data_IF_348933744500
#
_entry.id   IF_348933744500
#
_cell.length_a   1.000
_cell.length_b   1.000
_cell.length_c   1.000
_cell.angle_alpha   90.00
_cell.angle_beta   90.00
_cell.angle_gamma   90.00
#
_symmetry.space_group_name_H-M   'P 1'
#
loop_
_entity.id
_entity.type
_entity.pdbx_description
1 polymer ?
#
# COMPACT_ATOMS: atom_id res chain seq x y z
N UNK A 1 -13.93 22.09 7.23
CA UNK A 1 -13.97 20.89 6.68
C UNK A 1 -14.06 19.73 7.88
N UNK A 2 -14.91 19.06 8.00
CA UNK A 2 -14.16 18.00 9.21
C UNK A 2 -14.34 16.55 8.55
N UNK A 3 -13.00 16.04 7.95
CA UNK A 3 -12.79 15.22 7.57
C UNK A 3 -12.29 13.50 8.45
N UNK A 4 -13.12 12.54 7.51
CA UNK A 4 -12.81 11.24 8.66
C UNK A 4 -12.10 10.35 7.70
N UNK A 5 -10.78 10.10 7.82
CA UNK A 5 -10.08 8.81 6.71
C UNK A 5 -10.18 8.23 6.90
N UNK A 6 -10.59 7.03 6.47
CA UNK A 6 -10.98 5.29 6.66
C UNK A 6 -9.39 4.38 5.96
N UNK A 7 -8.77 5.42 5.77
CA UNK A 7 -7.51 4.73 4.83
C UNK A 7 -6.27 5.61 4.88
N UNK A 8 -5.27 4.73 5.23
CA UNK A 8 -3.96 5.49 5.59
C UNK A 8 -3.46 5.97 4.56
N UNK A 9 -3.39 5.85 3.22
CA UNK A 9 -2.63 6.59 1.89
C UNK A 9 -3.49 7.88 1.79
N UNK A 10 -5.49 7.76 2.23
CA UNK A 10 -5.94 9.06 1.78
C UNK A 10 -5.12 9.60 3.58
N UNK A 11 -4.86 9.33 4.65
CA UNK A 11 -4.83 10.51 5.62
C UNK A 11 -3.42 11.16 5.19
N UNK A 12 -2.12 10.17 4.72
CA UNK A 12 -0.89 10.76 4.22
C UNK A 12 -1.24 11.57 2.97
N UNK A 13 -1.74 11.55 2.15
CA UNK A 13 -2.17 13.02 1.02
C UNK A 13 -3.07 13.70 1.60
N UNK A 14 -4.21 13.59 2.61
CA UNK A 14 -4.56 14.91 2.99
C UNK A 14 -3.69 15.63 4.22
N UNK A 15 -2.48 14.88 4.24
CA UNK A 15 -1.51 15.65 4.96
C UNK A 15 -0.63 16.54 4.46
N UNK A 16 -0.45 16.08 3.32
CA UNK A 16 0.45 16.39 2.35
C UNK A 16 0.17 17.64 1.70
N UNK A 17 -1.37 17.54 1.40
CA UNK A 17 -2.13 19.03 1.31
C UNK A 17 -2.23 20.14 1.51
N UNK A 18 -1.89 19.79 2.94
CA UNK A 18 -1.74 20.85 4.49
C UNK A 18 -3.49 20.54 5.26
N UNK A 19 -4.17 19.40 4.77
CA UNK A 19 -5.07 19.15 5.68
C UNK A 19 -5.49 18.83 6.71
N UNK A 20 -3.96 18.47 7.62
CA UNK A 20 -4.11 17.78 8.52
C UNK A 20 -5.12 17.97 9.77
N UNK A 21 -5.02 19.50 9.99
CA UNK A 21 -5.61 19.69 10.91
C UNK A 21 -7.28 19.43 11.13
N UNK A 22 -8.00 19.34 9.58
CA UNK A 22 -9.51 19.36 9.00
C UNK A 22 -9.87 18.05 9.51
N UNK A 23 -8.74 16.77 9.77
CA UNK A 23 -9.09 14.99 10.30
C UNK A 23 -9.50 15.09 11.52
N UNK A 24 -10.64 14.41 11.70
CA UNK A 24 -11.27 14.59 13.10
C UNK A 24 -10.82 13.04 13.00
N UNK A 25 -10.80 12.24 12.40
CA UNK A 25 -10.60 10.77 12.75
C UNK A 25 -10.25 10.15 11.44
N UNK A 26 -9.52 8.80 12.18
CA UNK A 26 -8.31 7.88 11.30
C UNK A 26 -8.49 6.58 11.46
N UNK A 27 -8.04 5.82 10.75
CA UNK A 27 -8.24 4.12 11.07
C UNK A 27 -6.71 4.04 12.02
N UNK A 28 -6.96 2.99 12.74
CA UNK A 28 -5.73 2.13 12.98
C UNK A 28 -4.50 1.92 12.62
N UNK A 29 -4.36 2.13 11.26
CA UNK A 29 -3.71 1.89 10.27
C UNK A 29 -2.38 3.09 10.23
N UNK A 30 -3.21 4.31 10.38
CA UNK A 30 -2.69 5.86 10.64
C UNK A 30 -1.74 5.98 11.13
N UNK A 31 -0.64 5.76 10.88
CA UNK A 31 1.04 5.88 11.77
C UNK A 31 1.76 7.21 10.75
N UNK A 32 1.35 7.65 9.82
CA UNK A 32 2.35 9.05 9.20
C UNK A 32 1.55 9.54 8.42
N UNK A 33 1.59 10.93 8.54
CA UNK A 33 3.10 11.25 9.21
C UNK A 33 2.95 11.20 11.17
N UNK A 34 3.60 11.44 11.89
CA UNK A 34 3.84 10.85 13.00
C UNK A 34 2.29 11.54 13.72
N UNK A 35 2.31 12.97 13.48
CA UNK A 35 0.81 13.67 13.94
C UNK A 35 -0.44 13.00 13.37
N UNK A 36 -0.41 12.10 12.35
CA UNK A 36 -1.63 11.00 12.45
C UNK A 36 -1.83 9.72 13.71
N UNK A 37 -0.68 9.46 14.20
CA UNK A 37 -1.13 8.64 15.00
C UNK A 37 -1.43 9.44 16.91
N UNK A 38 -1.56 10.48 16.64
CA UNK A 38 -2.82 11.55 17.86
C UNK A 38 -3.80 11.27 17.31
N UNK A 39 -4.35 11.71 16.13
CA UNK A 39 -6.01 11.24 15.91
C UNK A 39 -6.82 10.50 16.92
N UNK A 40 -8.58 10.50 16.77
CA UNK A 40 -8.86 9.57 17.30
C UNK A 40 -9.18 8.28 16.33
N UNK A 41 -9.11 6.95 16.56
CA UNK A 41 -9.08 5.93 16.02
C UNK A 41 -10.38 5.15 16.18
N UNK A 42 -11.21 5.35 14.99
CA UNK A 42 -12.73 4.70 14.89
C UNK A 42 -12.33 3.00 14.31
N UNK A 43 -11.71 2.78 13.99
CA UNK A 43 -11.37 1.56 13.45
C UNK A 43 -10.51 0.15 14.30
N UNK A 44 -10.64 -1.08 14.09
CA UNK A 44 -9.78 -2.36 14.53
C UNK A 44 -9.65 -3.12 13.32
N UNK A 45 -9.05 -3.88 14.16
CA UNK A 45 -8.89 -5.06 13.36
C UNK A 45 -9.39 -6.47 14.21
N UNK A 46 -10.19 -6.97 13.12
CA UNK A 46 -10.81 -8.08 14.11
C UNK A 46 -10.14 -9.56 13.92
N UNK A 47 -8.74 -9.59 13.06
CA UNK A 47 -8.39 -10.64 13.66
C UNK A 47 -6.76 -9.98 14.35
N UNK A 48 -6.61 -11.04 15.68
CA UNK A 48 -5.25 -10.98 15.96
C UNK A 48 -4.22 -11.51 15.04
N UNK A 49 -3.45 -10.51 14.22
CA UNK A 49 -2.84 -10.81 13.41
C UNK A 49 -0.91 -10.93 14.22
N UNK A 50 -0.69 -10.38 15.16
CA UNK A 50 0.28 -10.04 16.17
C UNK A 50 1.44 -11.34 16.32
N UNK A 51 2.64 -11.31 15.71
CA UNK A 51 3.52 -12.21 15.83
C UNK A 51 3.51 -13.33 15.17
N UNK A 52 2.11 -13.97 14.24
CA UNK A 52 2.03 -14.17 13.24
C UNK A 52 2.99 -14.70 12.32
N UNK A 53 3.11 -15.46 11.06
CA UNK A 53 3.84 -16.19 9.69
C UNK A 53 2.99 -15.29 8.93
N UNK A 54 3.61 -15.27 8.03
CA UNK A 54 2.86 -14.86 6.59
C UNK A 54 1.39 -15.71 6.44
N UNK A 55 1.98 -17.24 6.16
CA UNK A 55 1.39 -18.24 5.87
C UNK A 55 0.25 -18.23 7.08
N UNK A 56 -0.07 -18.19 8.80
CA UNK A 56 -1.08 -17.60 9.31
C UNK A 56 -1.58 -16.85 9.06
N UNK A 57 -1.03 -15.85 8.83
CA UNK A 57 -2.20 -14.66 8.07
C UNK A 57 -2.71 -15.17 6.81
N UNK A 58 -2.07 -15.97 5.80
CA UNK A 58 -2.85 -15.97 4.49
C UNK A 58 -4.28 -16.79 4.82
N UNK A 59 -3.72 -18.01 5.60
CA UNK A 59 -5.17 -18.82 6.20
C UNK A 59 -6.40 -18.06 7.11
N UNK A 60 -5.32 -16.90 7.95
CA UNK A 60 -6.56 -16.43 8.48
C UNK A 60 -7.20 -15.58 7.84
N UNK A 61 -7.03 -14.81 6.96
CA UNK A 61 -7.84 -13.99 5.86
C UNK A 61 -8.72 -14.79 5.41
N UNK A 62 -8.20 -15.67 4.23
CA UNK A 62 -8.99 -16.37 3.39
C UNK A 62 -10.30 -17.30 4.29
N UNK A 63 -9.75 -17.40 5.25
CA UNK A 63 -11.11 -18.26 6.03
C UNK A 63 -11.88 -17.13 6.63
N UNK A 64 -11.73 -16.18 7.09
CA UNK A 64 -12.35 -15.12 6.86
C UNK A 64 -13.29 -14.61 6.01
N UNK A 65 -12.55 -14.31 4.71
CA UNK A 65 -13.22 -14.29 3.20
C UNK A 65 -14.12 -14.90 3.03
N UNK A 66 -14.03 -16.44 3.14
CA UNK A 66 -14.93 -17.61 2.77
C UNK A 66 -16.18 -17.90 3.91
N UNK A 67 -15.94 -17.13 5.39
CA UNK A 67 -17.56 -17.08 5.96
C UNK A 67 -17.89 -15.61 5.81
N UNK A 68 -17.42 -14.71 4.72
CA UNK A 68 -17.85 -13.27 4.91
C UNK A 68 -18.13 -12.31 5.87
N UNK A 69 -16.85 -12.43 6.63
CA UNK A 69 -16.64 -12.16 7.79
C UNK A 69 -15.49 -10.73 7.63
N UNK A 70 -15.98 -9.53 7.79
CA UNK A 70 -15.18 -8.29 7.48
C UNK A 70 -13.60 -8.31 8.65
N UNK A 71 -12.43 -7.61 7.75
CA UNK A 71 -11.21 -8.03 8.89
C UNK A 71 -11.15 -7.09 9.33
N UNK A 72 -12.22 -5.99 9.48
CA UNK A 72 -12.19 -4.44 10.22
C UNK A 72 -13.49 -4.61 10.82
N UNK A 73 -13.54 -3.74 12.43
CA UNK A 73 -14.73 -2.87 12.92
C UNK A 73 -14.37 -1.68 12.74
N UNK A 74 -15.64 -0.56 12.50
CA UNK A 74 -15.57 0.00 12.03
C UNK A 74 -16.49 0.61 13.35
N UNK A 75 -16.73 1.88 14.20
CA UNK A 75 -17.30 2.60 14.99
C UNK A 75 -17.86 3.91 14.17
N UNK A 76 -18.99 3.42 13.40
CA UNK A 76 -19.89 4.13 12.85
C UNK A 76 -20.80 5.33 13.29
N UNK A 77 -20.66 4.74 15.05
CA UNK A 77 -21.83 5.90 15.90
C UNK A 77 -20.58 7.11 16.46
N UNK A 78 -19.03 6.52 16.84
CA UNK A 78 -18.17 7.64 17.31
C UNK A 78 -18.50 8.72 15.48
N UNK A 79 -18.11 8.21 14.48
CA UNK A 79 -17.76 8.67 13.24
C UNK A 79 -18.87 10.11 13.13
N UNK A 80 -20.39 8.93 13.62
CA UNK A 80 -21.46 10.21 13.32
C UNK A 80 -21.76 11.33 14.52
N UNK A 81 -21.37 10.72 15.53
CA UNK A 81 -21.28 12.10 16.81
C UNK A 81 -19.71 12.66 15.96
N UNK A 82 -18.88 12.51 15.04
CA UNK A 82 -17.92 13.90 14.81
C UNK A 82 -18.41 14.40 13.82
N UNK A 83 -19.75 14.60 13.28
CA UNK A 83 -20.38 15.20 11.98
C UNK A 83 -19.71 14.87 10.98
N UNK A 84 -19.00 14.92 10.68
CA UNK A 84 -18.29 14.80 9.20
C UNK A 84 -18.86 15.53 8.17
N UNK A 85 -18.21 15.98 7.48
CA UNK A 85 -18.31 16.82 6.29
C UNK A 85 -18.00 15.81 5.21
N UNK A 86 -17.13 14.66 5.34
CA UNK A 86 -16.21 13.83 4.35
C UNK A 86 -15.71 12.58 5.15
N UNK A 87 -15.74 11.71 4.37
CA UNK A 87 -15.37 10.39 4.57
C UNK A 87 -14.79 9.69 3.49
N UNK A 88 -13.60 9.06 3.54
CA UNK A 88 -12.39 9.03 2.72
C UNK A 88 -12.14 7.43 2.90
N UNK A 89 -12.99 6.50 1.86
CA UNK A 89 -12.53 5.09 1.82
C UNK A 89 -12.35 4.35 0.39
N UNK A 90 -12.21 3.37 0.70
CA UNK A 90 -11.66 2.75 -0.48
C UNK A 90 -12.67 1.64 -1.07
N UNK A 91 -12.46 1.38 -2.19
CA UNK A 91 -13.04 0.06 -2.94
C UNK A 91 -12.49 -1.14 -3.49
N UNK A 92 -11.27 -1.45 -3.26
CA UNK A 92 -10.15 -1.76 -4.40
C UNK A 92 -9.81 -2.94 -3.59
N UNK A 93 -9.34 -3.25 -2.38
CA UNK A 93 -8.88 -4.83 -1.97
C UNK A 93 -9.69 -4.73 -0.22
N UNK A 94 -10.47 -5.58 0.11
CA UNK A 94 -11.20 -6.01 1.34
C UNK A 94 -10.19 -6.53 2.62
N UNK A 95 -8.75 -6.62 1.99
CA UNK A 95 -7.82 -7.20 2.72
C UNK A 95 -7.43 -6.30 3.26
N UNK A 96 -6.77 -5.07 3.21
CA UNK A 96 -6.03 -3.46 2.91
C UNK A 96 -6.64 -2.68 3.77
N UNK A 97 -7.60 -2.75 3.38
CA UNK A 97 -8.28 -1.47 4.44
C UNK A 97 -9.95 -1.75 4.32
N UNK A 98 -10.49 -0.72 4.78
CA UNK A 98 -12.01 -0.82 5.15
C UNK A 98 -12.82 -0.46 3.60
N UNK A 99 -13.78 -1.41 3.20
CA UNK A 99 -14.25 -1.48 1.84
C UNK A 99 -15.38 0.14 2.30
N UNK A 100 -15.93 0.70 1.35
CA UNK A 100 -16.63 2.30 1.25
C UNK A 100 -18.36 1.30 1.59
N UNK A 101 -18.51 0.14 1.23
CA UNK A 101 -19.51 -0.45 1.33
C UNK A 101 -19.79 -0.88 2.80
N UNK A 102 -19.12 -1.52 3.20
CA UNK A 102 -19.18 -1.88 4.86
C UNK A 102 -19.75 -0.81 5.36
N UNK A 103 -19.41 0.44 5.29
CA UNK A 103 -19.89 1.76 6.33
C UNK A 103 -21.42 2.81 5.41
N UNK A 104 -21.13 2.31 3.92
CA UNK A 104 -21.96 3.39 3.40
C UNK A 104 -23.45 3.38 4.03
N UNK A 105 -24.12 2.20 4.26
CA UNK A 105 -25.58 1.96 5.18
C UNK A 105 -25.62 3.43 6.24
N UNK A 106 -24.59 2.94 6.93
CA UNK A 106 -24.64 3.60 8.35
C UNK A 106 -24.22 4.63 8.69
N UNK A 107 -23.79 5.52 7.00
CA UNK A 107 -22.87 6.84 7.19
C UNK A 107 -23.62 7.63 5.86
N UNK A 108 -25.26 7.03 5.84
CA UNK A 108 -26.05 7.47 4.60
C UNK A 108 -25.99 9.29 4.77
N UNK A 109 -25.94 9.88 4.00
CA UNK A 109 -26.06 11.44 3.83
C UNK A 109 -25.02 11.88 4.43
N UNK A 110 -23.62 11.17 4.38
CA UNK A 110 -22.56 11.86 4.84
C UNK A 110 -22.15 11.92 3.43
N UNK A 111 -21.18 12.83 2.73
CA UNK A 111 -20.48 13.06 1.77
C UNK A 111 -19.20 11.28 1.63
N UNK A 112 -19.09 10.85 0.52
CA UNK A 112 -17.99 9.71 0.29
C UNK A 112 -17.38 9.58 -0.33
N UNK A 113 -15.64 9.85 -0.37
CA UNK A 113 -14.96 9.42 -1.68
C UNK A 113 -14.37 8.07 -1.21
N UNK A 114 -14.63 7.33 -2.47
CA UNK A 114 -14.05 5.93 -2.69
C UNK A 114 -12.87 6.10 -3.68
N UNK A 115 -11.91 6.01 -2.99
CA UNK A 115 -10.57 5.58 -3.44
C UNK A 115 -10.53 4.15 -4.42
N UNK A 116 -10.32 4.02 -5.49
CA UNK A 116 -9.95 2.86 -6.13
C UNK A 116 -8.69 2.76 -7.50
N UNK A 117 -7.45 3.01 -6.88
CA UNK A 117 -6.35 2.93 -7.90
C UNK A 117 -5.67 2.13 -8.01
N UNK A 118 -5.81 1.15 -9.28
CA UNK A 118 -5.49 -0.24 -10.08
C UNK A 118 -3.60 0.56 -10.33
N UNK A 119 -3.07 1.78 -10.85
CA UNK A 119 -2.42 2.30 -11.48
C UNK A 119 -1.31 3.41 -10.78
N UNK A 120 0.16 3.64 -10.73
CA UNK A 120 0.17 4.74 -10.38
C UNK A 120 -0.15 5.88 -10.93
N UNK A 121 -0.86 5.72 -11.76
CA UNK A 121 -1.87 7.27 -12.42
C UNK A 121 -3.20 7.30 -11.63
N UNK A 122 -3.58 5.88 -11.29
CA UNK A 122 -5.11 6.18 -10.20
C UNK A 122 -4.43 7.04 -8.85
N UNK A 123 -3.58 6.65 -8.19
CA UNK A 123 -3.29 7.19 -6.95
C UNK A 123 -2.58 8.47 -7.17
N UNK A 124 -2.24 8.72 -8.22
CA UNK A 124 -2.11 10.02 -8.49
C UNK A 124 -3.14 11.15 -9.00
N UNK A 125 -4.06 10.68 -9.39
CA UNK A 125 -5.43 10.99 -9.78
C UNK A 125 -6.30 11.15 -8.29
N UNK A 126 -6.05 10.54 -7.77
CA UNK A 126 -6.99 10.20 -5.68
C UNK A 126 -6.56 11.38 -5.15
N UNK A 127 -4.69 11.55 -5.57
CA UNK A 127 -4.85 12.73 -5.12
C UNK A 127 -5.26 14.11 -5.32
N UNK A 128 -5.52 14.62 -6.46
CA UNK A 128 -6.06 15.69 -6.67
C UNK A 128 -7.42 15.31 -7.03
N UNK A 129 -8.09 14.24 -7.28
CA UNK A 129 -10.10 14.23 -6.09
C UNK A 129 -10.07 14.54 -4.85
N UNK A 130 -8.78 14.13 -4.13
CA UNK A 130 -9.06 14.60 -2.07
C UNK A 130 -8.94 16.27 -2.52
N UNK A 131 -7.92 16.68 -3.02
CA UNK A 131 -7.59 18.07 -3.23
C UNK A 131 -8.75 19.10 -3.87
N UNK A 132 -9.46 18.58 -4.74
CA UNK A 132 -10.64 19.03 -5.61
C UNK A 132 -12.15 19.23 -4.87
N UNK A 133 -12.35 17.83 -3.90
CA UNK A 133 -12.95 17.72 -3.20
C UNK A 133 -12.99 18.73 -1.72
N UNK A 134 -11.64 18.82 -1.46
CA UNK A 134 -11.08 19.49 -0.44
C UNK A 134 -11.54 20.86 -0.06
N UNK A 135 -11.77 21.63 -1.89
CA UNK A 135 -11.34 23.42 -2.30
C UNK A 135 -10.11 23.76 -1.87
N UNK A 136 -8.96 22.41 -2.58
CA UNK A 136 -7.78 22.94 -2.26
C UNK A 136 -6.72 22.97 -3.40
N UNK A 137 -5.78 23.67 -3.74
CA UNK A 137 -5.03 23.49 -4.92
C UNK A 137 -3.90 22.19 -4.90
N UNK A 138 -4.19 21.27 -5.66
CA UNK A 138 -3.09 20.61 -5.52
C UNK A 138 -1.80 20.46 -6.17
N UNK A 139 -1.78 21.59 -7.23
CA UNK A 139 -0.56 21.65 -8.07
C UNK A 139 0.98 21.67 -7.62
N UNK A 140 0.87 22.68 -6.26
CA UNK A 140 2.33 22.52 -5.55
C UNK A 140 2.66 20.91 -5.23
N UNK A 141 1.90 20.20 -4.38
CA UNK A 141 2.30 18.84 -4.37
C UNK A 141 2.11 17.96 -5.46
N UNK A 142 1.75 18.21 -6.72
CA UNK A 142 1.36 17.06 -8.07
C UNK A 142 2.67 17.47 -8.89
N UNK A 143 2.83 18.58 -8.43
CA UNK A 143 4.35 19.33 -9.99
C UNK A 143 5.83 18.53 -8.70
N UNK A 144 5.61 18.40 -7.47
CA UNK A 144 6.59 17.58 -6.70
C UNK A 144 6.58 16.78 -7.31
N UNK A 145 5.41 15.93 -6.88
CA UNK A 145 5.92 14.28 -7.09
C UNK A 145 6.15 13.95 -8.48
N UNK A 146 5.36 14.87 -9.83
CA UNK A 146 5.37 13.69 -11.30
C UNK A 146 7.37 14.44 -10.99
N UNK A 147 7.73 15.90 -11.07
CA UNK A 147 8.98 15.71 -10.96
C UNK A 147 10.31 14.65 -10.57
N UNK A 148 9.46 14.62 -9.15
CA UNK A 148 10.17 13.42 -8.30
C UNK A 148 10.57 11.90 -8.88
N UNK A 149 9.20 11.52 -9.60
CA UNK A 149 8.97 10.42 -10.75
C UNK A 149 10.07 10.40 -11.68
N UNK A 150 9.96 11.68 -12.38
CA UNK A 150 10.76 11.79 -13.54
C UNK A 150 12.36 11.50 -13.43
N UNK A 151 12.21 12.45 -12.13
CA UNK A 151 14.03 12.29 -11.77
C UNK A 151 14.05 11.14 -11.39
N UNK A 152 14.06 10.02 -10.23
CA UNK A 152 14.12 8.87 -10.22
C UNK A 152 14.16 7.45 -11.60
N UNK A 153 12.93 7.98 -12.42
CA UNK A 153 13.24 7.11 -13.64
C UNK A 153 14.33 7.89 -14.46
N UNK A 154 14.97 8.68 -14.82
CA UNK A 154 15.91 9.29 -15.64
C UNK A 154 16.88 8.55 -14.65
N UNK A 155 17.47 8.83 -13.72
CA UNK A 155 18.51 7.82 -12.91
C UNK A 155 18.83 6.63 -12.86
N UNK A 156 16.98 5.56 -13.13
CA UNK A 156 17.34 4.25 -13.37
C UNK A 156 17.46 4.14 -14.79
N UNK A 157 17.56 5.48 -15.63
CA UNK A 157 17.68 5.01 -17.30
C UNK A 157 19.34 4.73 -17.69
N UNK A 158 19.93 5.16 -16.88
CA UNK A 158 21.31 6.05 -16.80
C UNK A 158 21.88 3.95 -16.91
N UNK A 159 21.11 3.42 -15.97
CA UNK A 159 22.02 1.56 -16.26
C UNK A 159 21.52 1.04 -17.08
N UNK A 160 21.57 -0.23 -17.23
CA UNK A 160 21.04 -1.53 -17.91
C UNK A 160 19.81 -1.49 -16.90
N UNK A 161 18.61 -2.35 -17.69
CA UNK A 161 17.60 -3.22 -16.97
C UNK A 161 18.11 -4.49 -16.41
N UNK A 162 17.55 -4.59 -15.23
CA UNK A 162 17.83 -5.86 -14.32
C UNK A 162 16.39 -7.14 -14.55
N UNK A 163 16.44 -8.03 -14.73
CA UNK A 163 15.80 -8.92 -14.48
C UNK A 163 15.28 -8.89 -13.00
N UNK A 164 14.52 -9.22 -12.73
CA UNK A 164 14.24 -8.51 -11.46
C UNK A 164 12.65 -9.52 -10.88
N UNK A 165 12.53 -9.92 -9.63
CA UNK A 165 10.68 -10.13 -9.71
C UNK A 165 10.93 -9.50 -7.88
N UNK A 166 9.47 -9.14 -7.62
CA UNK A 166 8.76 -8.10 -6.59
C UNK A 166 7.67 -9.16 -5.90
N UNK A 167 8.00 -9.06 -4.36
CA UNK A 167 7.29 -10.44 -3.70
C UNK A 167 6.49 -9.09 -2.89
N UNK A 168 5.10 -9.19 -2.67
CA UNK A 168 4.64 -8.37 -1.81
C UNK A 168 4.02 -9.41 -0.83
N UNK A 169 3.86 -10.81 -0.88
CA UNK A 169 4.08 -11.71 0.50
C UNK A 169 4.68 -12.41 -0.08
N UNK A 170 5.11 -12.98 1.34
CA UNK A 170 5.97 -14.42 1.27
C UNK A 170 5.44 -15.70 1.13
N UNK A 171 4.45 -16.10 1.70
CA UNK A 171 3.93 -17.32 1.99
C UNK A 171 2.60 -17.50 2.12
N UNK A 172 2.03 -18.18 1.08
CA UNK A 172 2.84 -18.00 -0.12
C UNK A 172 3.29 -16.59 -0.98
N UNK A 173 4.00 -17.29 -1.69
CA UNK A 173 4.45 -15.90 -2.27
C UNK A 173 3.19 -15.07 -3.61
N UNK A 174 3.37 -14.01 -3.18
CA UNK A 174 2.35 -13.07 -4.32
C UNK A 174 3.17 -12.31 -4.88
N UNK A 175 3.15 -12.01 -6.15
CA UNK A 175 3.90 -11.30 -7.31
C UNK A 175 2.98 -9.91 -7.25
N UNK A 176 3.88 -8.70 -7.05
CA UNK A 176 3.71 -7.63 -7.30
C UNK A 176 2.26 -7.24 -8.26
N UNK A 177 1.49 -6.55 -7.68
CA UNK A 177 -0.13 -6.30 -8.53
C UNK A 177 -0.45 -4.91 -8.46
N UNK A 178 -1.59 -4.36 -8.85
CA UNK A 178 -1.77 -2.94 -8.79
C UNK A 178 -0.92 -1.69 -9.35
N UNK A 179 -0.41 -0.59 -8.34
CA UNK A 179 0.70 0.34 -8.53
C UNK A 179 1.86 0.15 -9.06
N UNK A 180 2.22 -1.52 -8.14
CA UNK A 180 3.84 -1.89 -7.51
C UNK A 180 4.27 -2.22 -8.93
N UNK A 181 3.96 -2.47 -10.29
CA UNK A 181 4.20 -3.08 -11.26
C UNK A 181 4.83 -1.73 -12.29
N UNK A 182 4.52 -0.67 -11.83
CA UNK A 182 4.86 0.51 -12.55
C UNK A 182 5.93 1.31 -11.92
N UNK A 183 6.16 1.10 -10.68
CA UNK A 183 7.59 1.55 -9.67
C UNK A 183 8.35 0.45 -9.86
N UNK A 184 8.18 -0.53 -10.20
CA UNK A 184 9.01 -1.93 -10.39
C UNK A 184 9.45 -1.55 -12.02
N UNK A 185 9.16 -1.29 -13.20
CA UNK A 185 9.43 -0.32 -14.28
C UNK A 185 10.03 0.48 -14.62
N UNK A 186 9.55 2.00 -13.73
CA UNK A 186 10.35 2.98 -13.76
C UNK A 186 11.59 2.85 -13.06
N UNK A 187 11.80 1.97 -11.83
CA UNK A 187 13.06 1.65 -11.36
C UNK A 187 13.90 0.72 -11.99
N UNK A 188 13.39 0.43 -13.46
CA UNK A 188 14.37 -0.27 -14.73
C UNK A 188 14.53 -1.40 -14.01
N UNK A 189 13.52 -2.46 -13.67
CA UNK A 189 13.16 -3.90 -12.72
C UNK A 189 12.32 -4.27 -13.98
N UNK A 190 12.79 -5.03 -14.68
CA UNK A 190 11.97 -6.27 -15.47
C UNK A 190 11.27 -7.53 -15.04
N UNK A 191 10.24 -7.37 -14.38
CA UNK A 191 9.57 -7.97 -13.97
C UNK A 191 8.61 -9.18 -14.48
N UNK A 192 8.81 -10.41 -14.74
CA UNK A 192 8.28 -11.10 -16.23
C UNK A 192 6.82 -11.70 -15.57
N UNK A 193 7.02 -11.83 -14.18
CA UNK A 193 5.91 -11.93 -13.41
C UNK A 193 4.66 -10.44 -12.88
N UNK A 194 5.05 -10.00 -12.58
CA UNK A 194 4.36 -8.42 -12.74
C UNK A 194 3.13 -8.33 -13.77
N UNK A 195 2.22 -7.50 -12.99
CA UNK A 195 1.24 -7.38 -13.85
C UNK A 195 0.08 -6.13 -13.29
N UNK A 196 0.74 -5.06 -14.27
CA UNK A 196 0.18 -3.51 -13.76
C UNK A 196 -1.24 -3.60 -14.05
N UNK A 197 -2.07 -2.46 -12.90
CA UNK A 197 -3.33 -2.49 -12.67
C UNK A 197 -4.08 -3.84 -12.86
N UNK A 198 -3.82 -5.22 -12.52
CA UNK A 198 -3.96 -6.18 -12.07
C UNK A 198 -4.00 -6.47 -10.74
N UNK A 199 -4.75 -7.22 -9.70
CA UNK A 199 -4.16 -7.75 -8.23
C UNK A 199 -3.51 -8.45 -8.76
N UNK A 200 -2.73 -8.49 -7.17
CA UNK A 200 -2.02 -9.44 -6.65
C UNK A 200 -2.47 -11.07 -6.65
N UNK A 201 -1.08 -12.15 -6.97
CA UNK A 201 -1.67 -13.17 -7.24
C UNK A 201 -0.86 -14.32 -6.22
N UNK A 202 -1.06 -15.32 -5.73
CA UNK A 202 -0.50 -15.66 -5.36
C UNK A 202 0.11 -17.30 -5.96
N UNK A 203 1.52 -17.19 -5.94
CA UNK A 203 2.89 -17.97 -6.75
C UNK A 203 3.39 -18.90 -5.97
N UNK A 204 4.08 -20.04 -6.38
CA UNK A 204 4.50 -21.06 -5.99
C UNK A 204 6.18 -20.36 -5.78
N UNK A 205 7.22 -20.95 -4.84
CA UNK A 205 8.42 -20.46 -4.98
C UNK A 205 8.74 -21.06 -6.21
N UNK A 206 8.79 -22.12 -6.99
CA UNK A 206 9.02 -22.53 -8.34
C UNK A 206 8.91 -21.38 -9.07
N UNK A 207 7.50 -20.68 -9.00
CA UNK A 207 7.34 -19.90 -10.26
C UNK A 207 8.62 -18.94 -10.09
N UNK A 208 8.35 -18.46 -8.93
CA UNK A 208 9.74 -17.27 -8.49
C UNK A 208 11.44 -17.86 -9.42
N UNK A 209 11.62 -19.29 -8.92
CA UNK A 209 12.82 -19.71 -9.69
C UNK A 209 12.72 -19.98 -11.10
N UNK A 210 11.78 -20.63 -11.57
CA UNK A 210 11.52 -20.37 -12.96
C UNK A 210 11.64 -19.12 -13.60
N UNK A 211 11.36 -17.97 -13.02
CA UNK A 211 11.57 -16.27 -13.52
C UNK A 211 12.80 -16.01 -13.37
N UNK A 212 13.91 -16.98 -13.02
CA UNK A 212 15.59 -16.63 -12.66
C UNK A 212 15.70 -15.07 -12.55
N UNK A 213 15.24 -14.48 -11.63
CA UNK A 213 15.98 -13.38 -11.03
C UNK A 213 17.08 -12.82 -10.92
N UNK A 214 17.62 -11.83 -11.50
CA UNK A 214 19.21 -11.43 -11.14
C UNK A 214 18.75 -10.45 -9.80
N UNK A 215 17.32 -10.04 -9.68
CA UNK A 215 16.73 -8.87 -8.21
C UNK A 215 15.69 -9.26 -7.59
N UNK A 216 15.83 -10.37 -6.48
CA UNK A 216 14.89 -10.33 -6.03
C UNK A 216 14.51 -9.46 -4.23
N UNK A 217 13.20 -8.77 -4.77
CA UNK A 217 12.62 -7.81 -3.75
C UNK A 217 11.42 -8.32 -2.56
N UNK A 218 11.70 -8.05 -1.60
CA UNK A 218 10.66 -8.70 -0.72
C UNK A 218 10.53 -7.66 0.45
N UNK A 219 9.10 -7.04 -0.22
CA UNK A 219 8.31 -6.19 0.51
C UNK A 219 7.14 -6.54 1.19
N UNK A 220 6.70 -7.31 1.96
CA UNK A 220 5.79 -8.23 2.59
C UNK A 220 4.57 -7.04 2.91
N UNK A 221 3.71 -7.41 2.45
CA UNK A 221 2.10 -5.92 2.89
C UNK A 221 2.08 -6.25 4.43
N UNK A 222 2.35 -4.43 5.07
CA UNK A 222 2.02 -4.45 6.74
C UNK A 222 2.89 -4.82 7.44
N UNK A 223 4.41 -5.73 6.80
CA UNK A 223 5.61 -5.27 7.46
C UNK A 223 6.01 -4.49 7.47
N UNK A 224 6.84 -4.03 8.88
CA UNK A 224 7.79 -2.88 8.64
C UNK A 224 9.51 -3.90 8.47
N UNK A 225 10.14 -2.91 8.23
CA UNK A 225 11.04 -3.45 7.55
C UNK A 225 12.27 -4.39 8.93
N UNK A 226 12.09 -4.35 10.01
CA UNK A 226 12.28 -5.78 11.02
C UNK A 226 11.81 -7.09 10.98
N UNK A 227 10.21 -7.13 10.93
CA UNK A 227 9.18 -8.31 10.67
C UNK A 227 9.34 -8.62 9.07
N UNK A 228 9.96 -7.55 7.85
CA UNK A 228 10.16 -8.60 7.07
C UNK A 228 11.45 -9.40 6.78
N UNK A 229 12.41 -8.71 7.59
CA UNK A 229 13.67 -9.15 8.05
C UNK A 229 13.78 -10.62 8.44
N UNK A 230 13.00 -10.56 9.47
CA UNK A 230 12.41 -11.78 9.78
C UNK A 230 11.84 -12.87 9.21
N UNK A 231 10.59 -12.55 9.02
CA UNK A 231 9.70 -13.05 7.71
C UNK A 231 10.72 -13.46 6.76
N UNK A 232 11.47 -12.94 5.85
CA UNK A 232 12.65 -13.23 4.55
C UNK A 232 13.80 -14.47 5.92
N UNK A 233 13.77 -14.44 7.07
CA UNK A 233 15.15 -15.46 7.86
C UNK A 233 14.40 -16.43 7.50
N UNK A 234 13.01 -17.01 8.13
CA UNK A 234 12.22 -17.99 8.14
C UNK A 234 11.85 -18.91 7.59
N UNK A 235 12.17 -18.12 6.06
CA UNK A 235 11.97 -18.59 4.70
C UNK A 235 13.26 -18.94 3.93
N UNK A 236 14.22 -18.70 4.69
CA UNK A 236 15.18 -18.65 3.95
C UNK A 236 15.84 -19.53 2.87
N UNK A 237 15.41 -21.12 3.38
CA UNK A 237 15.25 -21.90 2.61
C UNK A 237 14.83 -21.54 0.51
N UNK A 238 13.37 -21.13 0.94
CA UNK A 238 12.99 -21.17 0.15
C UNK A 238 13.19 -19.67 -1.07
N UNK A 239 13.47 -18.82 -0.37
CA UNK A 239 14.32 -17.63 -0.82
C UNK A 239 15.90 -18.24 -1.62
N UNK A 240 17.00 -18.89 -0.81
CA UNK A 240 17.88 -19.14 -1.31
C UNK A 240 17.75 -20.34 -2.53
N UNK A 241 17.00 -21.05 -3.04
CA UNK A 241 15.99 -22.14 -3.89
C UNK A 241 15.87 -21.32 -5.39
N UNK A 242 15.54 -20.31 -5.31
CA UNK A 242 15.12 -19.09 -6.58
C UNK A 242 16.33 -18.79 -6.91
N UNK A 243 18.39 -19.07 -5.98
CA UNK A 243 19.14 -18.71 -7.10
C UNK A 243 19.16 -17.29 -7.59
N UNK A 244 18.51 -16.39 -6.76
CA UNK A 244 18.65 -15.02 -7.38
C UNK A 244 20.42 -13.98 -6.90
N UNK A 245 20.84 -13.57 -7.76
CA UNK A 245 22.09 -12.98 -7.77
C UNK A 245 21.92 -11.88 -6.38
N UNK A 246 20.84 -11.20 -5.99
CA UNK A 246 21.04 -10.32 -5.23
C UNK A 246 19.22 -10.51 -4.57
N UNK A 247 19.16 -10.57 -3.14
CA UNK A 247 17.95 -10.26 -2.39
C UNK A 247 18.11 -9.08 -1.93
N UNK A 248 16.62 -8.40 -1.65
CA UNK A 248 16.31 -6.92 -1.22
C UNK A 248 15.27 -7.18 0.04
N UNK A 249 15.33 -7.39 1.18
CA UNK A 249 14.27 -7.12 1.96
C UNK A 249 13.92 -5.64 2.16
N UNK A 250 12.61 -4.88 1.99
CA UNK A 250 12.14 -3.64 2.24
C UNK A 250 10.90 -3.61 2.37
N UNK A 251 10.69 -2.00 3.40
CA UNK A 251 9.88 -2.20 4.36
C UNK A 251 8.09 -1.87 3.49
N UNK A 252 7.30 -3.17 3.44
CA UNK A 252 6.31 -2.98 3.02
C UNK A 252 5.21 -2.07 3.07
N UNK A 253 5.38 -2.03 4.30
CA UNK A 253 4.17 -0.86 5.39
C UNK A 253 4.18 0.04 4.69
N UNK A 254 5.28 0.77 5.16
CA UNK A 254 5.85 2.23 5.05
C UNK A 254 5.89 2.74 3.25
N UNK A 255 6.46 1.48 2.04
CA UNK A 255 6.61 2.48 1.29
C UNK A 255 5.77 1.65 -0.19
N UNK A 256 5.25 0.24 0.21
CA UNK A 256 4.71 -0.54 -0.91
C UNK A 256 2.89 -0.43 -0.77
N UNK A 257 2.50 -0.97 0.05
CA UNK A 257 0.85 -1.17 0.32
C UNK A 257 -0.21 0.09 0.71
N UNK A 258 0.46 1.58 0.38
CA UNK A 258 0.25 2.69 0.89
C UNK A 258 -0.22 3.29 -0.51
N UNK A 259 -1.10 3.62 -1.67
CA UNK A 259 -1.66 4.24 -2.81
C UNK A 259 -1.91 5.60 -2.01
N UNK A 260 -0.01 6.80 -1.88
CA UNK A 260 -0.75 7.83 -1.13
C UNK A 260 0.61 8.40 -1.87
N UNK A 261 1.44 9.67 -1.63
CA UNK A 261 2.10 10.14 -1.91
C UNK A 261 3.57 9.71 -1.72
N UNK A 262 3.57 8.98 -0.53
CA UNK A 262 5.11 8.22 -0.45
C UNK A 262 5.46 7.22 -1.50
N UNK A 263 4.39 6.80 -2.49
CA UNK A 263 4.82 5.62 -3.39
C UNK A 263 6.20 6.54 -4.42
N UNK A 264 6.14 7.96 -4.37
CA UNK A 264 7.77 8.33 -4.98
C UNK A 264 8.85 8.23 -4.00
N UNK A 265 8.48 7.68 -2.54
CA UNK A 265 9.99 7.63 -2.08
C UNK A 265 10.17 6.02 -2.07
N UNK A 266 8.66 5.43 -2.72
CA UNK A 266 9.30 3.90 -2.84
C UNK A 266 9.58 3.74 -4.30
N UNK A 267 9.46 4.41 -4.88
CA UNK A 267 10.22 4.46 -6.32
C UNK A 267 12.34 4.87 -5.92
N UNK A 268 12.31 5.96 -5.23
CA UNK A 268 13.69 6.28 -5.22
C UNK A 268 13.91 4.84 -4.79
N UNK A 269 13.28 4.42 -3.69
CA UNK A 269 14.06 3.18 -2.83
C UNK A 269 14.46 1.97 -3.93
N UNK A 270 13.27 1.51 -4.43
CA UNK A 270 13.46 0.59 -5.76
C UNK A 270 15.01 0.74 -6.90
N UNK A 271 14.80 2.60 -7.07
CA UNK A 271 15.99 2.34 -7.62
C UNK A 271 17.52 2.34 -6.86
N UNK A 272 17.60 3.11 -5.78
CA UNK A 272 18.80 2.34 -5.09
C UNK A 272 18.73 1.13 -4.42
N UNK A 273 17.90 0.58 -4.44
CA UNK A 273 17.74 -1.05 -4.06
C UNK A 273 18.47 -2.23 -5.40
N UNK A 274 18.35 -1.39 -6.63
CA UNK A 274 19.02 -2.03 -7.56
C UNK A 274 20.73 -1.96 -7.78
N UNK A 275 21.32 -0.17 -7.54
CA UNK A 275 22.48 -0.01 -7.65
C UNK A 275 23.35 -0.74 -6.47
N UNK A 276 22.86 -0.62 -4.96
CA UNK A 276 23.90 -1.03 -3.80
C UNK A 276 23.76 -2.90 -3.95
#
# INVERSE_FOLDING_TARGET
>A
MRIVSLLASATESLFALGLGDQIVAVTHECDFPPEAASLPVVTRSTLDLGGRTSADIDVAVALAAREGRSLYEVDTDAILRLDPDLVVAQDICDVCAIPADQVAADLAGVRMIRQHPHTLTDVLADIEELADACGVDSLPLMSNLRRRIEAASLEAAELPRVRGVFLEWLDPPYRAGHWTPDLVSLAGIDDPLARAGAPSVALTWDDVGMARPALLVLAPCGFDQARAEQEAGSLRRQIDSVDAQRVVVLDGSAYFNRPGPRLVDSLEVLVAARTG
#
